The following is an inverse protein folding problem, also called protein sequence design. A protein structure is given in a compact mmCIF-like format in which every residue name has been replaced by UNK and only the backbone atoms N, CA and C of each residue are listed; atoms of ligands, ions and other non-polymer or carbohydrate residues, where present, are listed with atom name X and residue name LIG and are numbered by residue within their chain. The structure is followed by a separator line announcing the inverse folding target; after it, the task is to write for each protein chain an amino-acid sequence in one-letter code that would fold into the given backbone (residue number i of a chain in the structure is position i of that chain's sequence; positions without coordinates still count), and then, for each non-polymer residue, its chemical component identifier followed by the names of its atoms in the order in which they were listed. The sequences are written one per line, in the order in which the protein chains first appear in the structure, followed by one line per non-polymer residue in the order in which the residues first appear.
data_IF_072373187807
#
_entry.id   IF_072373187807
#
_cell.length_a   1.000
_cell.length_b   1.000
_cell.length_c   1.000
_cell.angle_alpha   90.00
_cell.angle_beta   90.00
_cell.angle_gamma   90.00
#
_symmetry.space_group_name_H-M   'P 1'
#
loop_
_entity.id
_entity.type
_entity.pdbx_description
1 polymer ?
#
# COMPACT_ATOMS: atom_id res chain seq x y z
N UNK A 1 6.82 -22.65 -12.54
CA UNK A 1 6.12 -20.99 -12.81
C UNK A 1 4.62 -21.51 -13.12
N UNK A 2 3.79 -20.94 -12.43
CA UNK A 2 2.24 -20.74 -12.40
C UNK A 2 1.82 -19.90 -13.71
N UNK A 3 0.66 -20.42 -14.65
CA UNK A 3 -0.08 -19.75 -15.56
C UNK A 3 -0.23 -18.98 -15.10
N UNK A 4 -0.35 -17.76 -16.00
CA UNK A 4 -0.91 -16.53 -15.41
C UNK A 4 -2.68 -16.92 -15.56
N UNK A 5 -3.40 -16.14 -15.17
CA UNK A 5 -4.86 -16.34 -15.68
C UNK A 5 -5.30 -15.40 -16.53
N UNK A 6 -5.67 -15.33 -17.58
CA UNK A 6 -6.52 -13.71 -17.97
C UNK A 6 -7.18 -13.21 -17.04
N UNK A 7 -7.57 -12.19 -17.63
CA UNK A 7 -8.31 -10.92 -16.54
C UNK A 7 -9.31 -10.95 -17.35
N UNK A 8 -10.66 -11.16 -16.66
CA UNK A 8 -11.86 -11.04 -17.45
C UNK A 8 -11.97 -10.01 -18.13
N UNK A 9 -12.47 -9.72 -19.48
CA UNK A 9 -12.40 -8.26 -20.37
C UNK A 9 -13.36 -7.19 -19.84
N UNK A 10 -14.79 -7.68 -19.06
CA UNK A 10 -15.45 -6.95 -18.48
C UNK A 10 -14.62 -6.22 -17.48
N UNK A 11 -13.71 -6.45 -17.05
CA UNK A 11 -13.10 -5.71 -15.55
C UNK A 11 -12.42 -4.93 -16.26
N UNK A 12 -11.27 -5.48 -17.35
CA UNK A 12 -10.45 -4.06 -18.31
C UNK A 12 -10.96 -3.09 -18.95
N UNK A 13 -11.86 -3.71 -18.86
CA UNK A 13 -13.31 -2.23 -19.41
C UNK A 13 -13.70 -1.55 -18.61
N UNK A 14 -14.09 -1.52 -17.48
CA UNK A 14 -14.40 -1.16 -16.31
C UNK A 14 -13.12 0.26 -15.64
N UNK A 15 -12.01 -0.36 -15.87
CA UNK A 15 -10.90 -0.07 -15.37
C UNK A 15 -10.33 1.35 -16.56
N UNK A 16 -10.58 0.59 -17.82
CA UNK A 16 -10.04 1.80 -18.91
C UNK A 16 -11.64 3.09 -18.63
N UNK A 17 -12.80 2.44 -18.63
CA UNK A 17 -14.15 3.35 -18.47
C UNK A 17 -13.63 4.42 -17.16
N UNK A 18 -13.28 4.07 -16.23
CA UNK A 18 -12.76 4.80 -15.10
C UNK A 18 -11.69 5.44 -15.18
N UNK A 19 -10.71 5.48 -15.82
CA UNK A 19 -9.33 6.31 -16.29
C UNK A 19 -10.14 7.40 -17.14
N UNK A 20 -10.85 7.17 -18.43
CA UNK A 20 -11.04 7.71 -18.97
C UNK A 20 -12.21 9.03 -18.48
N UNK A 21 -13.21 9.20 -17.55
CA UNK A 21 -13.76 9.76 -16.71
C UNK A 21 -12.87 10.60 -15.89
N UNK A 22 -12.13 10.26 -15.09
CA UNK A 22 -10.78 10.72 -14.34
C UNK A 22 -9.98 11.76 -15.06
N UNK A 23 -9.61 11.34 -16.50
CA UNK A 23 -9.13 12.04 -17.44
C UNK A 23 -10.20 13.42 -17.84
N UNK A 24 -11.01 12.86 -17.96
CA UNK A 24 -12.10 13.87 -18.60
C UNK A 24 -12.77 14.97 -17.63
N UNK A 25 -12.62 14.60 -16.30
CA UNK A 25 -12.57 15.34 -14.77
C UNK A 25 -11.78 16.34 -15.03
N UNK A 26 -10.36 15.94 -15.45
CA UNK A 26 -9.18 16.99 -15.23
C UNK A 26 -9.06 17.74 -16.13
N UNK A 27 -9.42 17.21 -17.44
CA UNK A 27 -9.22 18.07 -18.69
C UNK A 27 -9.67 19.31 -18.75
N UNK A 28 -9.74 20.38 -19.86
CA UNK A 28 -10.19 21.36 -20.22
C UNK A 28 -11.71 21.75 -20.53
N UNK A 29 -12.63 22.07 -19.65
CA UNK A 29 -14.20 21.70 -19.98
C UNK A 29 -14.69 20.75 -19.16
N UNK A 30 -13.34 20.32 -18.00
CA UNK A 30 -14.14 19.47 -17.03
C UNK A 30 -14.50 19.95 -15.92
N UNK A 31 -14.75 19.54 -14.91
CA UNK A 31 -15.03 19.87 -13.39
C UNK A 31 -13.71 20.79 -13.12
N UNK A 32 -14.43 21.94 -12.55
CA UNK A 32 -13.63 23.00 -12.04
C UNK A 32 -13.04 23.07 -10.71
N UNK A 33 -13.61 22.27 -9.92
CA UNK A 33 -13.02 21.53 -8.54
C UNK A 33 -11.74 20.59 -8.83
N UNK A 34 -11.81 19.22 -9.42
CA UNK A 34 -10.94 18.72 -10.05
C UNK A 34 -9.67 18.86 -10.36
N UNK A 35 -10.22 20.56 -11.36
CA UNK A 35 -8.92 21.24 -12.07
C UNK A 35 -8.20 21.56 -11.28
N UNK A 36 -8.67 21.98 -9.92
CA UNK A 36 -7.77 23.10 -9.03
C UNK A 36 -7.06 22.11 -7.81
N UNK A 37 -7.59 20.68 -8.14
CA UNK A 37 -6.21 19.56 -7.38
C UNK A 37 -4.90 19.41 -7.50
N UNK A 38 -4.38 19.11 -6.84
CA UNK A 38 -2.95 18.97 -6.46
C UNK A 38 -2.35 17.74 -5.59
N UNK A 39 -1.20 17.29 -6.21
CA UNK A 39 -1.19 15.83 -5.27
C UNK A 39 -0.85 16.13 -3.53
N UNK A 40 -0.59 17.55 -3.56
CA UNK A 40 -0.72 17.68 -1.93
C UNK A 40 -2.26 18.06 -0.83
N UNK A 41 -3.22 18.55 -1.86
CA UNK A 41 -4.37 18.38 -1.85
C UNK A 41 -5.27 17.30 -1.57
N UNK A 42 -4.94 16.08 -2.39
CA UNK A 42 -5.75 14.89 -2.36
C UNK A 42 -5.11 14.31 -1.58
N UNK A 43 -4.04 14.48 -0.72
CA UNK A 43 -3.77 13.36 0.05
C UNK A 43 -4.49 13.31 1.35
N UNK A 44 -5.15 14.38 2.06
CA UNK A 44 -6.07 14.23 3.51
C UNK A 44 -7.47 13.07 2.86
N UNK A 45 -7.62 13.38 1.40
CA UNK A 45 -9.04 12.40 0.92
C UNK A 45 -8.20 10.94 0.89
N UNK A 46 -7.23 10.97 0.66
CA UNK A 46 -7.16 9.15 0.85
C UNK A 46 -6.94 8.60 1.87
N UNK A 47 -6.76 9.56 2.73
CA UNK A 47 -6.13 8.82 4.39
C UNK A 47 -7.80 9.17 4.85
N UNK A 48 -8.54 9.53 4.87
CA UNK A 48 -9.91 9.42 4.70
C UNK A 48 -10.83 8.42 4.29
N UNK A 49 -11.04 8.83 2.97
CA UNK A 49 -11.59 6.89 2.22
C UNK A 49 -11.03 5.83 2.95
N UNK A 50 -9.64 5.92 3.28
CA UNK A 50 -8.98 4.78 4.04
C UNK A 50 -9.80 4.13 4.85
N UNK A 51 -9.85 5.47 5.63
CA UNK A 51 -10.49 5.00 7.28
C UNK A 51 -12.04 4.44 7.37
N UNK A 52 -12.46 5.27 6.12
CA UNK A 52 -13.83 5.13 5.65
C UNK A 52 -13.75 3.18 5.42
N UNK A 53 -13.12 2.90 4.64
CA UNK A 53 -13.02 1.77 4.10
C UNK A 53 -12.82 0.53 5.23
N UNK A 54 -12.20 1.08 6.36
CA UNK A 54 -11.59 0.22 7.40
C UNK A 54 -12.58 0.10 8.45
N UNK A 55 -13.47 1.27 8.28
CA UNK A 55 -14.79 1.23 9.02
C UNK A 55 -15.65 0.34 8.59
N UNK A 56 -16.05 0.55 7.52
CA UNK A 56 -17.14 -0.11 6.57
C UNK A 56 -16.43 -1.82 6.90
N UNK A 57 -15.27 -2.30 6.85
CA UNK A 57 -15.16 -3.78 7.15
C UNK A 57 -14.76 -4.02 8.55
N UNK A 58 -14.92 -3.38 9.14
CA UNK A 58 -15.05 -3.86 10.61
C UNK A 58 -16.77 -3.70 11.02
N UNK A 59 -17.42 -3.06 10.44
CA UNK A 59 -19.05 -3.23 10.41
C UNK A 59 -19.41 -4.56 9.67
N UNK A 60 -18.57 -5.04 8.80
CA UNK A 60 -19.09 -6.17 8.17
C UNK A 60 -20.08 -5.70 6.78
N UNK A 61 -20.06 -4.76 6.58
CA UNK A 61 -20.68 -3.86 5.23
C UNK A 61 -20.25 -3.94 3.78
N UNK A 62 -20.12 -5.06 3.31
CA UNK A 62 -19.44 -4.98 1.93
C UNK A 62 -20.08 -4.50 0.59
N UNK A 63 -21.37 -3.90 0.48
CA UNK A 63 -21.52 -3.02 -0.12
C UNK A 63 -20.91 -1.35 0.10
N UNK A 64 -20.78 -1.05 1.13
CA UNK A 64 -20.17 0.51 1.73
C UNK A 64 -18.63 -0.03 1.49
N UNK A 65 -18.17 -1.06 2.42
CA UNK A 65 -16.88 -1.62 1.55
C UNK A 65 -16.54 -1.36 0.19
N UNK A 66 -17.25 -2.16 -1.00
CA UNK A 66 -16.95 -1.57 -2.12
C UNK A 66 -17.09 -0.22 -2.83
N UNK A 67 -17.81 0.46 -2.17
CA UNK A 67 -17.68 2.13 -2.33
C UNK A 67 -16.40 2.70 -1.84
N UNK A 68 -16.19 2.32 -0.71
CA UNK A 68 -15.12 3.46 0.18
C UNK A 68 -14.01 2.88 -0.39
N UNK A 69 -13.62 1.30 -1.22
CA UNK A 69 -12.82 0.51 -2.36
C UNK A 69 -12.29 1.59 -3.73
N UNK A 70 -14.36 1.55 -4.04
CA UNK A 70 -13.84 2.41 -5.69
C UNK A 70 -13.62 4.02 -4.97
N UNK A 71 -13.49 5.06 -4.24
CA UNK A 71 -13.48 6.17 -3.79
C UNK A 71 -11.76 6.44 -3.85
N UNK A 72 -11.61 5.20 -3.15
CA UNK A 72 -9.69 5.08 -2.98
C UNK A 72 -8.96 5.16 -3.82
N UNK A 73 -9.97 4.55 -4.77
CA UNK A 73 -9.04 3.75 -6.25
C UNK A 73 -8.80 4.92 -7.02
N UNK A 74 -10.18 5.79 -7.05
CA UNK A 74 -10.46 7.04 -7.70
C UNK A 74 -9.21 7.91 -7.43
N UNK A 75 -9.37 8.31 -5.75
CA UNK A 75 -8.19 9.17 -5.20
C UNK A 75 -6.81 8.68 -5.62
N UNK A 76 -6.58 7.61 -5.70
CA UNK A 76 -4.88 6.84 -5.99
C UNK A 76 -4.72 7.59 -8.20
N UNK A 77 -5.84 7.11 -8.67
CA UNK A 77 -5.61 7.01 -9.70
C UNK A 77 -5.58 8.98 -10.16
N UNK A 78 -6.29 9.64 -9.73
CA UNK A 78 -6.45 11.44 -9.49
C UNK A 78 -5.15 11.79 -9.28
N UNK A 79 -4.63 11.06 -7.91
CA UNK A 79 -3.38 11.57 -8.05
C UNK A 79 -1.95 11.45 -8.72
N UNK A 80 -2.37 10.14 -9.41
CA UNK A 80 -0.90 9.77 -10.82
C UNK A 80 -1.76 10.77 -11.89
N UNK A 81 -2.61 10.59 -11.96
CA UNK A 81 -3.42 12.02 -13.68
C UNK A 81 -2.65 13.11 -12.93
N UNK A 82 -2.41 14.40 -11.70
CA UNK A 82 -2.38 15.16 -11.72
C UNK A 82 -1.12 14.93 -11.74
N UNK A 83 -0.22 14.45 -11.17
CA UNK A 83 1.03 14.05 -10.97
C UNK A 83 1.45 14.08 -12.60
N UNK A 84 1.04 13.41 -13.55
CA UNK A 84 1.59 12.66 -14.90
C UNK A 84 1.40 14.12 -15.56
N UNK A 85 0.95 15.77 -15.27
CA UNK A 85 0.82 17.19 -15.71
C UNK A 85 2.10 17.67 -15.36
N UNK A 86 2.65 17.29 -14.59
CA UNK A 86 4.16 17.79 -13.84
C UNK A 86 5.28 17.12 -14.73
N UNK A 87 5.05 16.29 -15.26
CA UNK A 87 6.21 15.27 -16.02
C UNK A 87 6.75 14.29 -15.07
N UNK A 88 6.24 14.16 -13.54
CA UNK A 88 6.43 13.05 -12.80
C UNK A 88 5.79 11.75 -13.17
N UNK A 89 5.21 11.04 -12.59
CA UNK A 89 4.80 9.51 -13.03
C UNK A 89 3.48 9.62 -13.37
N UNK A 90 2.58 8.66 -14.09
CA UNK A 90 1.55 8.52 -14.31
C UNK A 90 0.71 6.90 -14.07
N UNK A 91 -0.37 6.61 -14.43
CA UNK A 91 -1.15 5.78 -13.73
C UNK A 91 -0.35 4.36 -14.06
N UNK A 92 -0.49 4.19 -15.22
CA UNK A 92 0.44 3.23 -15.65
C UNK A 92 2.00 3.17 -14.97
N UNK A 93 2.61 3.58 -14.59
CA UNK A 93 4.20 3.70 -13.63
C UNK A 93 3.90 3.25 -12.54
N UNK A 94 2.43 3.44 -11.83
CA UNK A 94 2.16 3.38 -10.56
C UNK A 94 1.66 1.76 -10.45
N UNK A 95 1.18 1.08 -11.82
CA UNK A 95 0.74 -0.01 -12.04
C UNK A 95 1.92 -1.33 -12.41
N UNK A 96 2.72 -1.05 -12.67
CA UNK A 96 3.80 -1.07 -13.59
C UNK A 96 4.88 -1.15 -12.39
N UNK A 97 5.00 -0.42 -11.85
CA UNK A 97 6.00 -0.66 -10.29
C UNK A 97 5.57 -1.39 -9.11
N UNK A 98 4.02 -1.45 -9.48
CA UNK A 98 3.83 -2.19 -8.05
C UNK A 98 3.72 -3.78 -8.46
N UNK A 99 3.14 -4.03 -9.57
CA UNK A 99 3.44 -5.07 -10.36
C UNK A 99 4.96 -5.95 -10.65
N UNK A 100 5.85 -5.52 -11.20
CA UNK A 100 6.75 -5.80 -10.72
C UNK A 100 7.84 -6.11 -9.75
N UNK A 101 7.70 -4.85 -8.67
CA UNK A 101 7.53 -5.18 -7.15
C UNK A 101 6.76 -6.83 -6.68
N UNK A 102 5.76 -6.92 -6.95
CA UNK A 102 4.77 -8.00 -6.72
C UNK A 102 5.80 -9.60 -7.00
N UNK A 103 6.03 -9.43 -8.47
CA UNK A 103 6.87 -10.52 -9.06
C UNK A 103 8.02 -11.16 -8.11
N UNK A 104 9.01 -9.63 -8.05
CA UNK A 104 10.21 -9.86 -7.18
C UNK A 104 9.88 -10.28 -6.43
N UNK A 105 8.51 -10.31 -4.86
CA UNK A 105 8.81 -10.09 -3.75
C UNK A 105 8.01 -11.86 -3.92
N UNK A 106 7.90 -12.66 -4.44
CA UNK A 106 7.01 -13.43 -4.66
C UNK A 106 7.60 -14.62 -5.75
N UNK A 107 8.96 -15.18 -5.74
CA UNK A 107 9.49 -15.48 -6.17
C UNK A 107 9.17 -17.33 -5.89
N UNK A 108 8.53 -17.69 -4.85
CA UNK A 108 8.04 -18.91 -4.76
C UNK A 108 7.04 -19.35 -6.11
N UNK A 109 6.19 -17.85 -6.85
CA UNK A 109 5.01 -18.00 -7.71
C UNK A 109 5.46 -17.29 -8.25
N UNK A 110 6.81 -16.88 -8.75
CA UNK A 110 7.06 -16.17 -10.31
C UNK A 110 8.14 -16.90 -10.79
N UNK A 111 8.91 -17.91 -9.85
CA UNK A 111 10.36 -18.18 -10.37
C UNK A 111 10.57 -19.74 -9.94
N UNK A 112 11.43 -19.97 -9.39
CA UNK A 112 11.52 -21.43 -9.18
C UNK A 112 12.50 -21.88 -7.31
N UNK A 113 11.62 -21.12 -6.44
CA UNK A 113 11.92 -20.75 -5.18
C UNK A 113 10.74 -21.96 -4.27
N UNK A 114 11.42 -22.98 -3.87
CA UNK A 114 10.28 -23.73 -3.34
C UNK A 114 10.39 -22.95 -1.88
N UNK A 115 8.74 -23.39 -1.26
CA UNK A 115 8.57 -23.21 0.10
C UNK A 115 7.64 -23.98 0.85
N UNK A 116 7.52 -25.37 0.35
CA UNK A 116 6.71 -26.26 0.67
C UNK A 116 5.35 -25.73 1.62
N UNK A 117 4.72 -24.49 0.88
CA UNK A 117 3.54 -24.34 2.24
C UNK A 117 3.80 -23.71 3.29
N UNK A 118 5.51 -23.30 3.39
CA UNK A 118 5.62 -22.80 4.84
C UNK A 118 5.49 -21.37 4.81
N UNK A 119 4.43 -20.74 5.41
CA UNK A 119 3.99 -19.22 5.30
C UNK A 119 5.44 -18.66 5.92
N UNK A 120 5.92 -19.00 7.44
CA UNK A 120 7.30 -18.65 7.90
C UNK A 120 8.30 -18.55 7.11
N UNK A 121 8.22 -19.47 5.95
CA UNK A 121 9.93 -19.08 5.52
C UNK A 121 9.31 -17.91 4.02
N UNK A 122 8.12 -17.85 3.29
CA UNK A 122 7.62 -16.69 2.86
C UNK A 122 8.07 -15.43 3.09
N UNK A 123 7.51 -15.03 4.46
CA UNK A 123 7.45 -14.03 5.09
C UNK A 123 9.33 -13.82 5.43
N UNK A 124 10.25 -14.98 5.67
CA UNK A 124 11.89 -14.88 5.84
C UNK A 124 12.04 -14.23 4.52
N UNK A 125 11.84 -15.04 3.23
CA UNK A 125 12.26 -14.71 1.98
C UNK A 125 11.59 -13.10 1.41
N UNK A 126 10.55 -12.55 2.03
CA UNK A 126 10.34 -11.51 1.90
C UNK A 126 10.67 -10.28 2.49
N UNK A 127 11.35 -10.51 3.84
CA UNK A 127 11.82 -9.70 4.80
C UNK A 127 13.48 -9.71 3.88
N UNK A 128 14.03 -10.56 3.34
CA UNK A 128 15.52 -10.84 2.75
C UNK A 128 15.39 -9.91 1.66
N UNK A 129 14.41 -9.94 0.34
CA UNK A 129 14.03 -9.36 -0.37
C UNK A 129 13.78 -7.97 -0.33
N UNK A 130 12.72 -7.28 1.12
CA UNK A 130 13.02 -6.02 0.93
C UNK A 130 14.19 -5.09 1.60
N UNK A 131 15.54 -5.91 2.30
CA UNK A 131 16.44 -5.57 3.21
C UNK A 131 17.34 -5.08 1.75
N UNK A 132 17.73 -5.92 0.24
CA UNK A 132 18.26 -6.21 -0.29
C UNK A 132 17.81 -5.00 -1.41
N UNK A 133 16.48 -4.73 -1.39
CA UNK A 133 15.88 -3.32 -1.89
C UNK A 133 16.50 -2.24 -1.76
N UNK A 134 16.27 -1.97 -0.12
CA UNK A 134 16.95 -1.36 0.63
C UNK A 134 18.62 -0.94 0.78
N UNK A 135 19.22 -1.89 0.65
CA UNK A 135 20.78 -1.94 0.45
C UNK A 135 21.01 -1.09 -0.94
N UNK A 136 20.51 -1.79 -1.91
CA UNK A 136 20.70 -1.32 -3.24
C UNK A 136 20.01 0.12 -3.63
N UNK A 137 19.35 0.54 -3.11
CA UNK A 137 18.80 2.48 -3.02
C UNK A 137 19.85 2.73 -2.27
N UNK A 138 20.49 2.74 -1.42
CA UNK A 138 21.11 3.60 -0.32
C UNK A 138 20.40 3.87 0.23
N UNK A 139 19.05 3.24 1.21
CA UNK A 139 18.06 3.63 2.13
C UNK A 139 18.81 3.03 3.49
N UNK A 140 18.24 3.49 4.64
CA UNK A 140 18.63 3.59 6.06
C UNK A 140 18.28 1.70 5.96
N UNK A 141 19.00 1.48 6.55
CA UNK A 141 19.37 -0.18 6.98
C UNK A 141 18.33 -0.52 8.34
N UNK A 142 18.18 0.32 9.32
CA UNK A 142 18.14 0.37 10.64
C UNK A 142 16.53 -0.36 10.32
N UNK A 143 16.39 -0.88 11.87
CA UNK A 143 15.24 -2.13 11.76
C UNK A 143 14.01 -1.63 11.99
N UNK A 144 14.35 -0.19 12.13
CA UNK A 144 13.02 0.76 12.63
C UNK A 144 12.48 1.51 11.19
N UNK A 145 13.24 1.46 10.69
CA UNK A 145 13.53 2.38 8.94
C UNK A 145 12.14 2.07 8.35
N UNK A 146 11.29 3.24 7.73
CA UNK A 146 10.04 3.16 7.05
C UNK A 146 8.95 3.06 7.90
N UNK A 147 9.15 3.16 9.02
CA UNK A 147 7.61 3.79 9.79
C UNK A 147 7.29 5.06 9.64
N UNK A 148 6.65 5.41 9.12
CA UNK A 148 5.70 6.74 8.54
C UNK A 148 5.87 7.76 9.17
N UNK A 149 6.17 8.70 9.88
CA UNK A 149 5.92 9.92 10.61
C UNK A 149 4.39 10.56 11.17
N UNK A 150 3.74 10.28 10.07
CA UNK A 150 2.28 10.92 9.67
C UNK A 150 1.51 9.65 10.45
N UNK A 151 1.93 8.60 10.54
CA UNK A 151 1.07 7.86 10.91
C UNK A 151 0.47 8.19 12.76
N UNK A 152 -0.65 8.06 12.69
CA UNK A 152 -1.03 8.21 14.03
C UNK A 152 -0.63 7.76 15.16
N UNK A 153 0.04 8.16 16.40
CA UNK A 153 0.73 7.65 17.47
C UNK A 153 0.46 6.38 17.70
N UNK A 154 -0.86 5.58 17.72
CA UNK A 154 -1.09 4.71 18.37
C UNK A 154 -0.29 3.07 17.79
N UNK A 155 -0.74 3.33 16.20
CA UNK A 155 -0.30 2.57 15.04
C UNK A 155 0.80 2.94 15.34
N UNK A 156 1.39 4.48 15.24
CA UNK A 156 3.01 4.01 14.94
C UNK A 156 4.06 3.62 16.01
N UNK A 157 3.69 3.74 16.75
CA UNK A 157 3.83 2.40 18.26
C UNK A 157 3.53 1.50 18.12
N UNK A 158 2.54 0.46 17.32
CA UNK A 158 2.37 -0.49 17.81
C UNK A 158 3.21 -1.57 16.53
N UNK A 159 3.54 -0.42 14.71
CA UNK A 159 4.71 -0.87 13.67
C UNK A 159 5.91 -0.92 14.65
N UNK A 160 6.28 0.25 15.38
CA UNK A 160 7.85 0.45 15.64
C UNK A 160 8.09 -0.94 16.49
N UNK A 161 6.85 -1.35 17.62
CA UNK A 161 7.09 -2.71 18.43
C UNK A 161 7.25 -3.58 17.65
N UNK A 162 6.18 -3.67 16.87
CA UNK A 162 6.37 -5.06 15.81
C UNK A 162 7.59 -5.16 14.88
N UNK A 163 8.33 -3.92 14.59
CA UNK A 163 9.86 -3.99 13.91
C UNK A 163 10.93 -4.57 15.13
N UNK A 164 10.71 -3.45 16.03
CA UNK A 164 11.47 -4.12 17.19
C UNK A 164 11.52 -5.45 17.59
N UNK A 165 10.61 -6.45 18.02
CA UNK A 165 9.99 -7.75 18.09
C UNK A 165 11.15 -8.47 16.66
N UNK A 166 10.53 -8.72 15.83
CA UNK A 166 11.13 -9.03 14.14
C UNK A 166 12.48 -8.81 13.95
N UNK A 167 13.21 -7.67 14.72
CA UNK A 167 15.10 -7.86 14.91
C UNK A 167 15.07 -8.52 16.18
N UNK A 168 14.45 -9.04 17.06
CA UNK A 168 14.89 -9.70 18.13
C UNK A 168 14.98 -9.12 19.45
N UNK A 169 14.07 -7.72 19.39
CA UNK A 169 14.09 -6.65 20.50
C UNK A 169 13.31 -6.80 20.94
N UNK A 170 12.42 -7.80 22.15
CA UNK A 170 11.19 -7.86 22.28
C UNK A 170 11.54 -8.68 23.51
N UNK A 171 10.76 -8.98 24.52
CA UNK A 171 10.16 -9.45 25.96
C UNK A 171 9.78 -10.86 26.10
N UNK A 172 10.85 -11.66 26.74
CA UNK A 172 10.30 -13.36 26.59
C UNK A 172 9.70 -13.52 27.42
N UNK A 173 8.84 -12.86 27.91
CA UNK A 173 7.15 -12.90 28.58
C UNK A 173 6.64 -11.52 28.56
N UNK A 174 5.78 -11.70 29.65
CA UNK A 174 4.74 -10.78 29.71
C UNK A 174 4.95 -9.88 31.32
N UNK A 175 5.84 -10.04 32.21
CA UNK A 175 6.16 -10.03 33.18
C UNK A 175 7.07 -8.33 32.76
N UNK A 176 7.92 -8.43 31.78
CA UNK A 176 8.83 -6.70 31.19
C UNK A 176 7.61 -5.43 30.89
N UNK A 177 6.91 -6.44 30.04
CA UNK A 177 5.50 -5.25 29.81
C UNK A 177 4.92 -4.81 30.90
N UNK A 178 4.46 -5.56 31.44
CA UNK A 178 3.93 -5.32 32.97
C UNK A 178 4.62 -4.44 33.80
N UNK A 179 5.80 -4.70 34.35
CA UNK A 179 6.78 -3.81 34.69
C UNK A 179 6.67 -2.53 34.55
N UNK A 180 7.28 -2.10 33.10
CA UNK A 180 7.11 -0.85 32.47
C UNK A 180 5.52 -0.23 32.69
N UNK A 181 4.42 -0.90 32.48
CA UNK A 181 3.33 -0.60 32.98
C UNK A 181 3.31 0.58 34.03
N UNK A 182 3.79 -0.14 35.37
CA UNK A 182 3.71 -0.24 36.78
C UNK A 182 4.77 1.16 37.07
N UNK A 183 5.47 1.04 36.17
CA UNK A 183 6.76 2.54 36.16
C UNK A 183 5.50 3.61 36.04
N UNK A 184 5.52 3.78 34.77
CA UNK A 184 4.80 5.05 34.31
C UNK A 184 3.35 5.71 35.04
#
# INVERSE_FOLDING_TARGET
MLEEKPVPKEWLASFERLMQVIDTLRSPGGCPWDQKQTVESLAPHLVEECHEMVDAVARGDMAETCEELGDLMMGILMVARVASEGRGFHPGDVATGITEKLIRRHPHVYGDVEVDGDESTVLKNWEAIKKEEKAAKGLDESALSGVPPSLPALLRAYRVGQKASNAGFDWPDLEGPEAKVDEE
#
